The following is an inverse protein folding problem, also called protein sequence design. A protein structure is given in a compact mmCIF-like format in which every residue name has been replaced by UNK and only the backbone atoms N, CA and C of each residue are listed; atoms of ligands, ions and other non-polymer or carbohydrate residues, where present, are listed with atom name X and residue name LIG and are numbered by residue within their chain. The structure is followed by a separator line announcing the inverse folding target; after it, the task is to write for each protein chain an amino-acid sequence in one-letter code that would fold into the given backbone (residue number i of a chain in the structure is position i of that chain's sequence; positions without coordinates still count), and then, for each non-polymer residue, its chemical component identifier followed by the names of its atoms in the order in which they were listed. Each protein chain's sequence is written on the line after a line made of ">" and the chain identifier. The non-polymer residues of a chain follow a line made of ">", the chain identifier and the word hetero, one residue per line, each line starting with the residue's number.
data_IF_298153712956
#
_entry.id   IF_298153712956
#
_cell.length_a   1.000
_cell.length_b   1.000
_cell.length_c   1.000
_cell.angle_alpha   90.00
_cell.angle_beta   90.00
_cell.angle_gamma   90.00
#
_symmetry.space_group_name_H-M   'P 1'
#
loop_
_entity.id
_entity.type
_entity.pdbx_description
1 polymer ?
#
# COMPACT_ATOMS: atom_id res chain seq x y z
N UNK A 1 22.88 40.77 1.48
CA UNK A 1 22.54 39.00 2.23
C UNK A 1 21.43 38.80 1.19
N UNK A 2 22.11 37.61 0.58
CA UNK A 2 21.38 36.66 -0.36
C UNK A 2 20.75 35.37 0.46
N UNK A 3 18.66 35.54 0.64
CA UNK A 3 18.72 34.47 1.72
C UNK A 3 17.75 34.18 -0.04
N UNK A 4 17.89 32.69 0.46
CA UNK A 4 17.21 31.50 -0.28
C UNK A 4 15.60 31.83 -0.03
N UNK A 5 14.65 32.04 -0.99
CA UNK A 5 13.30 31.93 -0.78
C UNK A 5 12.65 30.63 -0.85
N UNK A 6 12.09 30.65 0.62
CA UNK A 6 11.66 28.92 1.03
C UNK A 6 10.37 29.00 0.27
N UNK A 7 9.56 27.76 -0.41
CA UNK A 7 8.50 27.63 -0.70
C UNK A 7 7.48 27.57 0.40
N UNK A 8 6.40 28.77 0.76
CA UNK A 8 5.73 28.83 1.81
C UNK A 8 4.63 27.06 1.56
N UNK A 9 4.32 26.51 0.59
CA UNK A 9 3.57 25.53 0.18
C UNK A 9 4.39 24.48 1.18
N UNK A 10 6.07 24.43 1.57
CA UNK A 10 6.80 23.69 1.83
C UNK A 10 5.97 22.68 3.86
N UNK A 11 5.29 23.86 3.93
CA UNK A 11 4.80 23.65 5.62
C UNK A 11 4.29 22.71 5.92
N UNK A 12 2.89 23.14 4.31
CA UNK A 12 1.46 22.73 4.58
C UNK A 12 2.04 20.96 4.66
N UNK A 13 2.76 20.32 2.89
CA UNK A 13 3.22 19.55 3.32
C UNK A 13 3.26 18.53 4.36
N UNK A 14 5.21 19.03 4.88
CA UNK A 14 5.17 18.74 6.26
C UNK A 14 4.28 18.50 7.34
N UNK A 15 2.92 19.55 6.84
CA UNK A 15 2.36 19.16 8.48
C UNK A 15 1.43 17.91 7.78
N UNK A 16 0.82 18.09 6.95
CA UNK A 16 0.08 16.98 6.46
C UNK A 16 1.02 15.36 6.83
N UNK A 17 2.10 15.20 6.56
CA UNK A 17 3.17 13.91 6.59
C UNK A 17 3.42 13.83 8.29
N UNK A 18 3.30 14.71 9.07
CA UNK A 18 2.90 14.68 10.35
C UNK A 18 1.97 14.38 11.06
N UNK A 19 0.63 15.12 10.34
CA UNK A 19 -0.63 14.86 10.76
C UNK A 19 -1.01 12.86 10.49
N UNK A 20 -0.05 12.23 9.09
CA UNK A 20 -0.51 11.09 8.85
C UNK A 20 0.51 10.35 9.71
N UNK A 21 1.01 10.41 10.94
CA UNK A 21 2.09 9.75 11.56
C UNK A 21 3.57 9.69 10.87
N UNK A 22 4.00 10.33 10.11
CA UNK A 22 5.28 9.98 9.71
C UNK A 22 6.47 11.41 9.93
N UNK A 23 7.30 10.63 10.54
CA UNK A 23 8.12 11.02 11.51
C UNK A 23 9.15 11.78 10.25
N UNK A 24 9.21 12.88 9.88
CA UNK A 24 9.56 14.24 9.21
C UNK A 24 10.87 14.41 9.67
N UNK A 25 12.38 14.01 9.34
CA UNK A 25 13.84 14.11 9.27
C UNK A 25 14.51 15.16 7.63
N UNK A 26 15.39 15.96 8.19
CA UNK A 26 15.86 16.85 7.21
C UNK A 26 17.52 16.72 7.68
N UNK A 27 17.88 16.30 6.21
CA UNK A 27 19.58 15.46 6.14
C UNK A 27 19.95 16.71 5.36
N UNK A 28 20.94 17.37 5.74
CA UNK A 28 21.70 18.41 4.94
C UNK A 28 23.24 18.31 5.22
N UNK A 29 23.67 18.91 3.90
CA UNK A 29 24.93 18.99 3.93
C UNK A 29 25.80 20.77 4.99
N UNK A 30 24.66 21.19 5.05
CA UNK A 30 24.98 22.72 5.65
C UNK A 30 25.06 22.95 7.21
N UNK A 31 25.25 23.91 7.55
CA UNK A 31 25.46 24.16 9.20
C UNK A 31 24.20 23.65 9.35
N UNK A 32 24.02 23.13 10.28
CA UNK A 32 22.58 22.51 11.59
C UNK A 32 21.70 23.65 11.73
N UNK A 33 22.37 25.16 12.20
CA UNK A 33 21.74 26.27 12.55
C UNK A 33 21.10 26.68 11.52
N UNK A 34 21.97 26.80 10.17
CA UNK A 34 21.32 27.00 8.69
C UNK A 34 19.77 26.60 8.72
N UNK A 35 20.16 25.31 8.87
CA UNK A 35 18.57 24.69 8.28
C UNK A 35 17.36 24.67 9.18
N UNK A 36 18.26 24.65 10.74
CA UNK A 36 17.06 25.38 11.75
C UNK A 36 16.18 26.48 11.44
N UNK A 37 16.96 27.64 11.01
CA UNK A 37 16.46 28.64 10.69
C UNK A 37 15.43 28.56 9.17
N UNK A 38 16.01 28.07 8.44
CA UNK A 38 14.59 27.64 7.14
C UNK A 38 13.42 27.19 7.92
N UNK A 39 13.77 26.17 8.33
CA UNK A 39 12.94 24.87 8.71
C UNK A 39 11.71 25.88 9.67
N UNK A 40 12.01 27.21 10.52
CA UNK A 40 11.08 27.82 11.43
C UNK A 40 10.41 28.95 10.35
N UNK A 41 11.63 29.32 9.21
CA UNK A 41 10.46 30.71 8.75
C UNK A 41 9.28 30.11 8.01
N UNK A 42 9.31 28.22 7.60
CA UNK A 42 8.21 27.72 7.16
C UNK A 42 7.29 27.67 7.87
N UNK A 43 7.37 27.93 9.23
CA UNK A 43 6.54 27.27 10.51
C UNK A 43 6.69 26.00 10.77
N UNK A 44 7.61 25.35 10.45
CA UNK A 44 7.62 23.67 10.99
C UNK A 44 9.12 23.96 12.08
N UNK A 45 8.52 23.32 13.32
CA UNK A 45 8.73 23.59 14.52
C UNK A 45 9.53 21.67 14.61
N UNK A 46 11.07 22.16 13.97
CA UNK A 46 11.79 20.70 14.16
C UNK A 46 12.48 20.56 15.45
N UNK A 47 12.06 19.56 16.25
CA UNK A 47 13.00 19.62 17.30
C UNK A 47 14.16 18.89 17.54
N UNK A 48 15.16 18.50 18.49
CA UNK A 48 16.69 17.97 18.37
C UNK A 48 17.37 17.84 17.14
N UNK A 49 18.43 18.72 17.22
CA UNK A 49 19.70 18.98 15.92
C UNK A 49 20.72 18.40 16.64
N UNK A 50 21.39 17.54 15.35
CA UNK A 50 22.72 17.64 15.51
C UNK A 50 24.15 17.41 14.31
N UNK A 51 24.74 18.29 15.10
CA UNK A 51 25.98 17.97 14.05
C UNK A 51 26.98 17.00 13.51
N UNK A 52 26.61 16.59 12.24
CA UNK A 52 27.29 15.38 11.84
C UNK A 52 28.54 15.32 11.78
N UNK A 53 29.27 16.45 11.47
CA UNK A 53 30.84 16.16 11.60
C UNK A 53 31.14 16.08 12.80
N UNK A 54 30.51 16.52 14.23
CA UNK A 54 31.34 15.83 15.12
C UNK A 54 30.87 13.95 15.40
N UNK A 55 30.49 13.50 14.86
CA UNK A 55 29.16 11.76 15.05
C UNK A 55 30.40 11.13 14.18
N UNK A 56 31.11 10.21 14.60
CA UNK A 56 31.47 9.16 13.97
C UNK A 56 30.21 8.18 13.70
N UNK A 57 30.49 7.43 12.41
CA UNK A 57 29.82 6.87 11.43
C UNK A 57 28.94 5.58 12.36
N UNK A 58 29.83 4.68 13.45
CA UNK A 58 29.55 3.84 14.15
C UNK A 58 28.55 4.29 15.48
N UNK A 59 28.36 5.55 15.69
CA UNK A 59 27.39 6.40 17.01
C UNK A 59 26.36 6.81 16.43
N UNK A 60 25.92 6.61 14.95
CA UNK A 60 25.01 7.34 14.24
C UNK A 60 23.50 6.84 14.54
N UNK A 61 23.56 5.41 15.36
CA UNK A 61 22.57 4.74 16.04
C UNK A 61 22.29 5.63 17.31
N UNK A 62 22.73 6.61 17.81
CA UNK A 62 22.60 7.32 19.35
C UNK A 62 21.84 8.59 18.28
N UNK A 63 21.29 8.75 17.52
CA UNK A 63 21.19 10.07 16.98
C UNK A 63 19.83 10.05 16.34
N UNK A 64 19.36 9.06 15.80
CA UNK A 64 17.91 8.53 15.28
C UNK A 64 16.93 9.53 15.32
N UNK A 65 16.71 9.71 16.85
CA UNK A 65 15.60 10.73 17.18
C UNK A 65 15.83 11.73 16.71
N UNK A 66 16.72 12.26 16.26
CA UNK A 66 16.86 13.41 15.67
C UNK A 66 16.26 13.72 14.80
N UNK A 67 15.48 15.24 14.41
CA UNK A 67 14.65 15.37 13.44
C UNK A 67 15.72 16.32 12.70
N UNK A 68 16.66 16.92 12.81
CA UNK A 68 17.79 17.64 12.53
C UNK A 68 18.71 17.12 11.76
N UNK A 69 19.69 17.19 10.79
CA UNK A 69 20.95 16.69 10.79
C UNK A 69 21.69 17.12 9.74
N UNK A 70 22.76 18.12 10.15
CA UNK A 70 23.62 19.40 9.57
C UNK A 70 24.46 18.49 9.25
N UNK A 71 25.80 19.44 8.35
CA UNK A 71 27.24 18.84 8.07
C UNK A 71 27.18 17.34 7.55
N UNK A 72 26.21 16.55 7.11
CA UNK A 72 26.12 15.31 6.83
C UNK A 72 26.88 14.84 5.56
N UNK A 73 27.80 14.19 5.54
CA UNK A 73 28.66 13.74 4.16
C UNK A 73 27.36 12.58 3.48
N UNK A 74 28.22 12.29 2.33
CA UNK A 74 27.24 11.56 1.67
C UNK A 74 27.26 10.12 2.10
N UNK A 75 28.73 9.54 2.31
CA UNK A 75 28.47 8.29 3.62
C UNK A 75 27.22 8.13 4.46
N UNK A 76 27.58 9.31 5.45
CA UNK A 76 26.89 9.33 6.80
C UNK A 76 25.24 9.56 6.27
N UNK A 77 24.76 9.78 5.31
CA UNK A 77 23.26 9.96 4.69
C UNK A 77 23.00 8.67 4.69
N UNK A 78 23.39 7.88 3.75
CA UNK A 78 23.45 6.41 3.32
C UNK A 78 23.65 5.87 5.22
N UNK A 79 23.97 5.77 5.87
CA UNK A 79 24.37 5.18 6.90
C UNK A 79 23.16 4.94 7.61
N UNK A 80 22.73 6.54 7.85
CA UNK A 80 21.29 7.22 8.36
C UNK A 80 20.44 5.95 7.81
N UNK A 81 20.22 6.12 6.43
CA UNK A 81 18.89 5.89 6.05
C UNK A 81 19.05 4.01 6.02
N UNK A 82 20.45 3.38 6.11
CA UNK A 82 20.09 2.61 6.46
C UNK A 82 19.65 1.85 7.68
N UNK A 83 20.06 2.77 8.78
CA UNK A 83 19.87 2.33 10.39
C UNK A 83 18.32 2.43 10.97
N UNK A 84 18.02 3.56 10.56
CA UNK A 84 16.44 3.54 9.92
C UNK A 84 15.48 2.92 9.54
N UNK A 85 16.29 2.21 8.56
CA UNK A 85 15.15 1.30 7.74
C UNK A 85 15.05 -0.11 8.18
N UNK A 86 15.99 -0.23 9.56
CA UNK A 86 15.77 -1.55 10.68
C UNK A 86 14.33 -1.44 11.19
N UNK A 87 13.48 -0.66 11.72
CA UNK A 87 12.72 -0.40 12.58
C UNK A 87 11.73 0.31 11.66
N UNK A 88 11.91 0.92 10.75
CA UNK A 88 11.19 2.21 10.09
C UNK A 88 11.21 1.78 8.48
N UNK A 89 9.91 1.54 7.66
CA UNK A 89 9.75 2.44 6.05
C UNK A 89 10.22 3.52 5.61
N UNK A 90 11.55 3.45 5.16
CA UNK A 90 11.84 5.03 4.94
C UNK A 90 11.59 5.30 3.21
N UNK A 91 11.23 6.68 3.12
CA UNK A 91 11.33 7.36 2.31
C UNK A 91 12.01 8.45 2.38
N UNK A 92 13.08 8.28 0.77
CA UNK A 92 13.81 9.53 0.57
C UNK A 92 14.10 10.15 -0.30
N UNK A 93 13.93 12.44 -0.30
CA UNK A 93 13.91 12.69 -0.77
C UNK A 93 15.24 13.56 -1.46
N UNK A 94 15.69 12.86 -2.75
CA UNK A 94 16.95 13.76 -2.86
C UNK A 94 17.34 14.28 -4.55
N UNK A 95 18.10 15.36 -4.70
CA UNK A 95 18.77 16.06 -5.74
C UNK A 95 19.47 15.63 -6.35
N UNK A 96 20.46 15.88 -5.37
CA UNK A 96 22.48 15.54 -5.71
C UNK A 96 22.85 14.65 -5.77
N UNK A 97 24.06 14.58 -6.79
CA UNK A 97 24.84 13.48 -6.86
C UNK A 97 25.26 12.79 -5.53
N UNK A 98 25.12 13.40 -4.02
CA UNK A 98 25.51 13.15 -3.11
C UNK A 98 24.26 12.14 -2.35
N UNK A 99 23.20 12.38 -2.97
CA UNK A 99 22.11 11.63 -2.38
C UNK A 99 21.95 10.14 -3.11
N UNK A 100 22.67 10.02 -4.24
CA UNK A 100 22.52 8.68 -4.69
C UNK A 100 22.73 7.91 -4.33
N UNK A 101 23.60 7.64 -3.26
CA UNK A 101 23.44 6.11 -2.01
C UNK A 101 22.33 6.26 -1.18
N UNK A 102 21.82 7.30 -0.57
CA UNK A 102 20.70 7.13 0.35
C UNK A 102 19.31 6.89 -0.54
N UNK A 103 19.24 7.21 -1.47
CA UNK A 103 17.73 6.62 -2.78
C UNK A 103 17.90 5.84 -3.00
N UNK A 104 19.25 5.01 -3.12
CA UNK A 104 18.92 3.42 -3.41
C UNK A 104 19.03 2.74 -1.98
N UNK A 105 19.71 3.26 -1.28
CA UNK A 105 19.02 2.51 0.42
C UNK A 105 17.36 2.42 0.87
N UNK A 106 16.98 3.49 0.64
CA UNK A 106 15.57 4.30 1.16
C UNK A 106 14.40 2.85 0.20
N UNK A 107 13.24 2.78 1.04
CA UNK A 107 12.85 1.98 0.54
C UNK A 107 11.87 2.49 -0.53
N UNK A 108 11.50 3.66 -0.26
CA UNK A 108 11.33 4.90 -1.31
C UNK A 108 12.02 5.66 -1.68
N UNK A 109 12.31 6.00 -2.60
CA UNK A 109 13.29 7.11 -3.83
C UNK A 109 12.34 7.78 -3.83
N UNK A 110 13.20 9.34 -3.93
CA UNK A 110 12.06 10.28 -4.74
C UNK A 110 13.27 11.29 -5.22
N UNK A 111 13.29 11.69 -6.50
CA UNK A 111 14.01 12.66 -7.14
C UNK A 111 13.02 13.93 -7.90
N UNK A 112 13.40 15.28 -7.52
CA UNK A 112 12.74 16.35 -8.55
C UNK A 112 13.37 16.03 -9.94
N UNK A 113 12.17 16.80 -11.46
CA UNK A 113 12.56 16.56 -12.63
C UNK A 113 14.12 17.77 -12.74
N UNK A 114 14.48 18.83 -12.00
CA UNK A 114 15.27 19.20 -11.79
C UNK A 114 16.90 18.76 -11.20
N UNK A 115 16.70 17.76 -10.70
CA UNK A 115 17.89 17.10 -10.04
C UNK A 115 18.78 16.67 -10.71
N UNK A 116 20.14 16.24 -10.07
CA UNK A 116 21.07 15.30 -10.75
C UNK A 116 20.17 14.39 -12.09
N UNK A 117 20.76 14.10 -12.83
CA UNK A 117 20.49 12.66 -13.74
C UNK A 117 20.96 11.30 -12.92
N UNK A 118 22.21 11.50 -12.13
CA UNK A 118 22.46 10.47 -11.16
C UNK A 118 21.31 10.18 -10.29
N UNK A 119 20.62 11.30 -9.77
CA UNK A 119 19.92 10.96 -8.60
C UNK A 119 18.65 10.66 -9.46
N UNK A 120 17.70 11.05 -10.67
CA UNK A 120 16.88 11.01 -11.04
C UNK A 120 17.45 9.37 -11.55
N UNK A 121 18.04 8.80 -12.05
CA UNK A 121 18.25 7.61 -12.56
C UNK A 121 18.26 6.70 -11.72
N UNK A 122 18.25 6.74 -10.35
CA UNK A 122 18.43 5.49 -9.08
C UNK A 122 16.88 6.01 -8.04
N UNK A 123 16.44 6.98 -8.57
CA UNK A 123 14.95 6.87 -8.12
C UNK A 123 13.94 6.25 -8.67
N UNK A 124 13.02 5.82 -7.51
CA UNK A 124 11.73 4.93 -8.33
C UNK A 124 10.55 5.74 -8.72
N UNK A 125 10.62 7.15 -8.10
CA UNK A 125 9.44 8.19 -8.20
C UNK A 125 10.62 9.67 -8.54
N UNK A 126 9.82 10.22 -10.29
CA UNK A 126 10.58 11.51 -10.49
C UNK A 126 9.52 12.33 -10.60
N UNK A 127 9.20 13.55 -9.60
CA UNK A 127 8.64 14.82 -9.47
C UNK A 127 8.69 15.68 -11.17
N UNK A 128 7.84 15.26 -11.58
CA UNK A 128 7.99 15.83 -12.99
C UNK A 128 7.59 17.60 -12.81
N UNK A 129 6.84 17.82 -11.84
CA UNK A 129 7.08 19.63 -11.33
C UNK A 129 8.11 20.26 -10.72
N UNK A 130 8.54 19.32 -10.12
CA UNK A 130 9.63 19.45 -9.17
C UNK A 130 9.30 19.90 -7.83
N UNK A 131 7.82 19.81 -7.52
CA UNK A 131 7.30 20.15 -6.25
C UNK A 131 7.07 19.42 -5.09
N UNK A 132 7.59 19.55 -4.22
CA UNK A 132 7.49 19.22 -2.91
C UNK A 132 5.78 18.63 -2.54
N UNK A 133 5.11 19.81 -3.09
CA UNK A 133 3.61 19.60 -2.56
C UNK A 133 2.96 18.79 -3.42
N UNK A 134 3.39 18.39 -4.30
CA UNK A 134 2.67 16.72 -5.30
C UNK A 134 2.33 15.78 -4.29
N UNK A 135 3.83 15.34 -3.16
CA UNK A 135 3.81 14.21 -2.22
C UNK A 135 2.16 13.69 -1.20
N UNK A 136 1.71 14.77 -0.96
CA UNK A 136 -0.20 14.28 -0.71
C UNK A 136 -0.52 13.58 -1.86
N UNK A 137 -0.59 14.20 -3.02
CA UNK A 137 -1.30 13.56 -4.25
C UNK A 137 -0.67 11.94 -4.36
N UNK A 138 0.20 12.21 -4.61
CA UNK A 138 1.68 10.75 -4.66
C UNK A 138 0.49 9.48 -3.47
N UNK A 139 0.56 9.97 -2.14
CA UNK A 139 0.61 9.05 -1.12
C UNK A 139 -0.91 8.52 -1.64
N UNK A 140 -2.12 9.89 -1.95
CA UNK A 140 -3.04 9.41 -2.01
C UNK A 140 -3.93 8.70 -3.15
N UNK A 141 -2.81 8.58 -4.30
CA UNK A 141 -3.33 7.70 -5.47
C UNK A 141 -2.50 6.12 -4.97
N UNK A 142 -1.24 6.31 -4.35
CA UNK A 142 -1.17 5.27 -3.61
C UNK A 142 -2.01 4.31 -3.00
N UNK A 143 -2.46 5.41 -1.73
CA UNK A 143 -4.05 4.45 -1.13
C UNK A 143 -5.14 4.02 -2.40
N UNK A 144 -5.30 4.91 -2.77
CA UNK A 144 -6.41 4.21 -3.70
C UNK A 144 -6.09 3.36 -4.83
N UNK A 145 -4.85 3.14 -5.01
CA UNK A 145 -4.60 1.53 -6.05
C UNK A 145 -3.96 0.67 -4.62
N UNK A 146 -3.83 0.55 -3.57
CA UNK A 146 -3.52 -0.55 -2.95
C UNK A 146 -5.24 -0.49 -2.64
N UNK A 147 -6.03 0.01 -1.67
CA UNK A 147 -7.36 -0.46 -1.53
C UNK A 147 -8.32 -0.80 -2.46
N UNK A 148 -7.93 -0.50 -4.15
CA UNK A 148 -9.25 -1.03 -5.33
C UNK A 148 -8.17 -2.48 -5.72
N UNK A 149 -6.90 -2.38 -5.22
CA UNK A 149 -6.62 -3.80 -5.58
C UNK A 149 -6.66 -4.73 -4.45
N UNK A 150 -6.60 -4.12 -2.96
CA UNK A 150 -6.94 -5.19 -1.82
C UNK A 150 -8.60 -5.65 -2.09
N UNK A 151 -9.32 -4.73 -2.83
CA UNK A 151 -11.39 -5.08 -2.56
C UNK A 151 -11.54 -6.13 -4.23
N UNK A 152 -10.80 -5.79 -5.12
CA UNK A 152 -10.77 -6.47 -6.31
C UNK A 152 -10.14 -7.78 -6.22
N UNK A 153 -9.26 -7.99 -5.53
CA UNK A 153 -8.24 -9.53 -4.94
C UNK A 153 -9.16 -10.27 -4.41
N UNK A 154 -9.97 -9.65 -3.30
CA UNK A 154 -11.02 -10.42 -2.27
C UNK A 154 -11.91 -11.13 -2.96
N UNK A 155 -12.23 -10.28 -4.19
CA UNK A 155 -13.64 -10.99 -5.28
C UNK A 155 -13.16 -12.36 -5.48
N UNK A 156 -12.03 -12.13 -6.36
CA UNK A 156 -10.89 -13.62 -6.77
C UNK A 156 -10.68 -14.33 -5.96
N UNK A 157 -10.13 -14.09 -4.94
CA UNK A 157 -9.80 -15.22 -3.95
C UNK A 157 -11.07 -16.10 -3.24
N UNK A 158 -11.78 -15.21 -3.02
CA UNK A 158 -13.49 -16.03 -2.61
C UNK A 158 -13.54 -16.98 -3.84
N UNK A 159 -13.64 -16.84 -4.67
CA UNK A 159 -13.47 -18.01 -6.07
C UNK A 159 -12.91 -19.15 -6.17
N UNK A 160 -11.23 -18.51 -6.05
CA UNK A 160 -10.59 -19.78 -6.03
C UNK A 160 -10.35 -20.14 -4.92
N UNK A 161 -10.51 -20.04 -3.49
CA UNK A 161 -10.97 -20.94 -2.29
C UNK A 161 -12.40 -21.92 -2.41
N UNK A 162 -13.32 -21.11 -2.79
CA UNK A 162 -14.04 -21.89 -2.08
C UNK A 162 -14.60 -23.47 -3.68
N UNK A 163 -13.99 -22.62 -5.27
CA UNK A 163 -13.78 -23.60 -5.92
C UNK A 163 -12.95 -24.88 -5.33
N UNK A 164 -11.80 -24.53 -4.89
CA UNK A 164 -10.85 -25.45 -4.63
C UNK A 164 -11.55 -26.49 -3.41
N UNK A 165 -12.11 -26.13 -2.69
CA UNK A 165 -12.61 -26.54 -1.52
C UNK A 165 -14.08 -27.86 -2.07
N UNK A 166 -14.89 -26.99 -2.78
CA UNK A 166 -15.81 -27.83 -3.35
C UNK A 166 -15.04 -28.71 -4.03
N UNK A 167 -13.91 -28.91 -4.91
CA UNK A 167 -13.32 -29.89 -5.82
C UNK A 167 -13.06 -30.54 -4.86
N UNK A 168 -11.93 -30.25 -3.56
CA UNK A 168 -11.32 -30.96 -3.31
C UNK A 168 -12.76 -32.48 -2.11
N UNK A 169 -13.74 -31.61 -1.14
CA UNK A 169 -14.62 -32.60 -0.99
C UNK A 169 -15.49 -33.22 -2.20
N UNK A 170 -15.68 -32.85 -2.88
CA UNK A 170 -16.50 -34.07 -4.04
C UNK A 170 -15.55 -35.13 -4.42
N UNK A 171 -14.31 -35.23 -4.15
CA UNK A 171 -13.49 -35.87 -4.20
C UNK A 171 -13.82 -37.43 -3.44
N UNK A 172 -14.22 -36.90 -1.86
CA UNK A 172 -14.57 -37.97 -0.99
C UNK A 172 -16.15 -38.13 -0.78
N UNK A 173 -16.89 -36.79 -1.68
CA UNK A 173 -18.44 -37.26 -1.49
C UNK A 173 -19.02 -38.14 -2.61
N UNK A 174 -19.30 -39.13 -2.75
CA UNK A 174 -20.43 -39.85 -3.94
C UNK A 174 -21.79 -39.04 -4.45
N UNK A 175 -21.67 -38.00 -4.87
CA UNK A 175 -22.58 -36.93 -5.20
C UNK A 175 -22.12 -36.31 -6.75
N UNK A 176 -23.13 -36.00 -7.32
CA UNK A 176 -22.26 -35.24 -8.42
C UNK A 176 -22.01 -33.19 -8.42
N UNK A 177 -20.82 -33.54 -8.76
CA UNK A 177 -20.47 -31.83 -8.84
C UNK A 177 -21.24 -31.18 -9.27
N UNK A 178 -21.77 -30.07 -8.35
CA UNK A 178 -23.42 -29.17 -8.74
C UNK A 178 -23.36 -27.86 -9.69
N UNK A 179 -22.01 -27.69 -10.31
CA UNK A 179 -21.61 -26.91 -11.49
C UNK A 179 -20.84 -27.44 -12.73
N UNK A 180 -21.82 -26.55 -13.45
CA UNK A 180 -20.95 -26.82 -15.20
C UNK A 180 -20.30 -25.66 -15.53
N UNK A 181 -19.48 -25.53 -16.40
CA UNK A 181 -17.90 -24.29 -16.40
C UNK A 181 -18.55 -23.08 -16.79
N UNK A 182 -19.88 -22.97 -18.01
CA UNK A 182 -20.58 -22.37 -18.24
C UNK A 182 -21.49 -21.20 -17.15
N UNK A 183 -21.62 -22.08 -16.28
CA UNK A 183 -22.29 -21.53 -15.19
C UNK A 183 -21.75 -20.49 -14.03
N UNK A 184 -20.36 -21.06 -13.72
CA UNK A 184 -18.91 -20.26 -13.29
C UNK A 184 -18.85 -18.98 -13.93
N UNK A 185 -18.67 -19.71 -15.49
CA UNK A 185 -18.47 -18.37 -16.10
C UNK A 185 -19.46 -16.88 -15.90
N UNK A 186 -20.78 -17.28 -16.03
CA UNK A 186 -21.31 -16.25 -15.91
C UNK A 186 -21.57 -15.53 -14.62
N UNK A 187 -21.46 -16.63 -13.46
CA UNK A 187 -21.24 -16.29 -12.29
C UNK A 187 -20.22 -15.36 -11.62
N UNK A 188 -19.01 -15.52 -12.55
CA UNK A 188 -17.41 -14.50 -12.72
C UNK A 188 -17.82 -13.47 -12.66
N UNK A 189 -18.37 -13.40 -14.14
CA UNK A 189 -18.40 -12.13 -15.20
C UNK A 189 -19.75 -10.93 -13.94
N UNK A 190 -20.33 -11.34 -13.42
CA UNK A 190 -21.55 -11.09 -12.36
C UNK A 190 -20.91 -10.50 -11.40
N UNK A 191 -20.11 -11.00 -10.43
CA UNK A 191 -20.35 -11.25 -8.96
C UNK A 191 -18.30 -10.94 -8.74
N UNK A 192 -17.74 -11.14 -10.05
CA UNK A 192 -16.19 -10.77 -9.92
C UNK A 192 -15.97 -9.64 -10.84
N UNK A 193 -15.64 -9.82 -12.51
CA UNK A 193 -15.47 -9.28 -13.42
C UNK A 193 -16.00 -7.42 -13.52
N UNK A 194 -17.68 -7.48 -13.19
CA UNK A 194 -18.00 -6.19 -13.22
C UNK A 194 -17.53 -5.58 -12.03
N UNK A 195 -18.00 -6.24 -10.88
CA UNK A 195 -17.79 -5.63 -9.53
C UNK A 195 -16.37 -4.69 -9.48
N UNK A 196 -15.42 -5.94 -10.19
CA UNK A 196 -13.85 -5.39 -9.83
C UNK A 196 -13.49 -3.97 -10.65
N UNK A 197 -14.33 -4.19 -11.85
CA UNK A 197 -14.06 -3.09 -12.88
C UNK A 197 -14.88 -1.55 -12.28
N UNK A 198 -15.82 -1.76 -11.39
CA UNK A 198 -16.46 -0.82 -10.69
C UNK A 198 -16.09 0.33 -9.46
N UNK A 199 -15.13 -0.81 -8.83
CA UNK A 199 -14.24 -1.13 -7.72
C UNK A 199 -13.49 -0.23 -8.29
N UNK A 200 -12.66 -0.58 -9.17
CA UNK A 200 -11.31 -0.01 -9.47
C UNK A 200 -11.52 1.37 -10.02
N UNK A 201 -12.92 2.27 -10.82
CA UNK A 201 -13.05 3.01 -10.65
C UNK A 201 -13.35 4.02 -9.64
N UNK A 202 -13.82 3.52 -8.35
CA UNK A 202 -14.07 4.30 -7.22
C UNK A 202 -12.50 4.78 -6.76
N UNK A 203 -13.06 6.56 -5.93
CA UNK A 203 -11.50 6.56 -5.20
C UNK A 203 -12.10 6.24 -4.33
N UNK A 204 -10.70 5.54 -3.43
CA UNK A 204 -10.40 5.07 -1.72
C UNK A 204 -9.30 5.40 -1.30
N UNK A 205 -9.32 6.40 -0.99
CA UNK A 205 -8.29 7.31 0.06
C UNK A 205 -7.96 7.24 1.77
N UNK A 206 -8.50 6.26 1.95
CA UNK A 206 -8.46 5.74 2.91
C UNK A 206 -6.85 5.19 3.06
N UNK A 207 -6.14 5.50 4.76
CA UNK A 207 -5.18 4.76 4.89
C UNK A 207 -5.08 3.36 5.13
N UNK A 208 -4.66 2.83 4.07
CA UNK A 208 -4.58 1.43 4.60
C UNK A 208 -3.73 0.75 5.77
N UNK A 209 -4.26 -0.20 6.21
CA UNK A 209 -4.18 -0.41 7.58
C UNK A 209 -4.11 -1.98 7.26
N UNK A 210 -2.84 -2.50 8.38
CA UNK A 210 -2.51 -3.94 8.33
C UNK A 210 -1.89 -4.73 7.51
N UNK A 211 -1.44 -6.20 6.97
CA UNK A 211 -1.45 -6.36 6.03
C UNK A 211 -1.88 -7.15 4.92
N UNK A 212 -1.63 -6.48 3.75
CA UNK A 212 -2.26 -6.81 2.61
C UNK A 212 -2.97 -8.20 2.68
N UNK A 213 -2.35 -8.88 2.70
CA UNK A 213 -2.82 -10.78 2.57
C UNK A 213 -3.80 -11.12 3.59
N UNK A 214 -3.71 -10.67 4.88
CA UNK A 214 -4.19 -10.81 5.97
C UNK A 214 -5.58 -10.21 5.93
N UNK A 215 -5.35 -8.93 5.13
CA UNK A 215 -6.75 -7.82 5.11
C UNK A 215 -7.67 -8.92 4.25
N UNK A 216 -6.74 -9.29 2.56
CA UNK A 216 -7.88 -10.13 1.62
C UNK A 216 -8.17 -11.55 1.94
N UNK A 217 -7.17 -12.31 3.02
CA UNK A 217 -8.08 -13.40 3.05
C UNK A 217 -9.23 -13.97 4.47
N UNK A 218 -8.78 -12.47 5.41
CA UNK A 218 -9.70 -12.20 6.40
C UNK A 218 -11.23 -11.61 5.95
N UNK A 219 -11.23 -11.46 4.59
CA UNK A 219 -12.37 -11.10 4.16
C UNK A 219 -12.83 -12.35 3.44
N UNK A 220 -12.50 -12.50 2.00
CA UNK A 220 -12.36 -13.90 1.13
C UNK A 220 -12.86 -15.22 2.44
N UNK A 221 -12.06 -15.17 3.20
CA UNK A 221 -12.41 -16.69 3.23
C UNK A 221 -13.42 -17.47 4.06
N UNK A 222 -14.17 -16.46 4.92
CA UNK A 222 -15.54 -16.41 5.77
C UNK A 222 -16.34 -16.48 4.30
N UNK A 223 -16.64 -15.66 3.60
CA UNK A 223 -16.83 -15.91 2.31
C UNK A 223 -17.39 -16.98 1.75
N UNK A 224 -16.22 -17.71 1.40
CA UNK A 224 -15.74 -18.46 0.66
C UNK A 224 -16.38 -19.79 1.70
N UNK A 225 -16.35 -19.91 2.67
CA UNK A 225 -16.61 -20.98 3.53
C UNK A 225 -18.48 -21.05 3.43
N UNK A 226 -19.04 -19.96 3.54
CA UNK A 226 -20.24 -19.75 3.32
C UNK A 226 -20.41 -20.24 2.48
N UNK A 227 -20.28 -20.14 1.37
CA UNK A 227 -20.97 -20.28 -0.47
C UNK A 227 -20.56 -22.43 -0.27
N UNK A 228 -19.52 -22.77 0.57
CA UNK A 228 -18.86 -24.29 0.36
C UNK A 228 -20.23 -25.01 1.45
N UNK A 229 -20.48 -24.22 2.54
CA UNK A 229 -21.66 -25.11 3.37
C UNK A 229 -22.98 -25.13 2.89
N UNK A 230 -23.51 -23.63 1.96
CA UNK A 230 -24.56 -23.44 1.48
C UNK A 230 -24.64 -24.87 -0.07
N UNK A 231 -23.67 -24.47 -0.78
CA UNK A 231 -23.91 -25.58 -1.55
C UNK A 231 -23.86 -27.13 -1.12
N UNK A 232 -23.32 -27.53 0.14
CA UNK A 232 -23.08 -28.83 0.14
C UNK A 232 -24.75 -28.95 1.18
N UNK A 233 -25.19 -27.76 1.73
CA UNK A 233 -26.98 -28.18 2.01
C UNK A 233 -27.49 -28.34 0.71
N UNK A 234 -27.25 -27.84 -0.27
CA UNK A 234 -28.28 -27.94 -1.75
C UNK A 234 -28.02 -29.13 -2.11
N UNK A 235 -26.92 -29.99 -2.32
CA UNK A 235 -26.86 -31.02 -2.83
C UNK A 235 -26.97 -32.25 -1.84
N UNK A 236 -27.27 -32.16 -0.48
CA UNK A 236 -27.53 -33.08 0.06
C UNK A 236 -29.07 -32.87 0.28
N UNK A 237 -29.47 -31.88 0.55
CA UNK A 237 -31.52 -31.29 0.71
C UNK A 237 -31.67 -32.32 -0.82
N UNK A 238 -31.20 -31.88 -2.31
CA UNK A 238 -31.33 -32.34 -3.37
C UNK A 238 -31.48 -33.67 -3.28
N UNK A 239 -30.25 -34.11 -2.92
CA UNK A 239 -30.50 -35.64 -2.79
C UNK A 239 -31.71 -36.62 -2.18
N UNK A 240 -31.95 -35.88 -0.96
CA UNK A 240 -33.16 -36.45 -0.04
C UNK A 240 -34.43 -35.80 -0.70
N UNK A 241 -34.69 -35.02 -0.99
CA UNK A 241 -35.76 -34.35 -1.78
C UNK A 241 -35.97 -35.18 -3.18
N UNK A 242 -34.69 -35.57 -3.91
CA UNK A 242 -34.99 -36.42 -5.09
C UNK A 242 -35.03 -34.91 -5.84
N UNK A 243 -34.70 -34.18 -6.01
CA UNK A 243 -34.31 -32.87 -6.99
C UNK A 243 -33.76 -33.64 -7.97
N UNK A 244 -34.15 -32.88 -9.56
CA UNK A 244 -33.28 -33.23 -10.30
C UNK A 244 -32.00 -32.20 -10.51
N UNK A 245 -30.92 -33.05 -11.23
CA UNK A 245 -29.62 -32.34 -11.35
C UNK A 245 -29.55 -30.86 -11.90
N UNK A 246 -30.29 -30.76 -12.57
CA UNK A 246 -30.54 -29.07 -13.38
C UNK A 246 -30.98 -28.57 -12.14
N UNK A 247 -31.96 -28.96 -11.41
CA UNK A 247 -32.15 -28.16 -9.77
C UNK A 247 -31.23 -27.60 -8.54
N UNK A 248 -30.76 -28.86 -8.44
CA UNK A 248 -29.84 -28.41 -7.64
C UNK A 248 -28.41 -27.65 -8.31
N UNK A 249 -28.31 -27.76 -9.60
CA UNK A 249 -27.09 -27.08 -9.91
C UNK A 249 -27.91 -24.96 -10.09
N UNK A 250 -29.00 -24.91 -10.49
CA UNK A 250 -29.66 -23.81 -10.60
C UNK A 250 -29.76 -23.40 -9.19
N UNK A 251 -29.90 -24.19 -8.27
CA UNK A 251 -30.12 -23.53 -6.43
C UNK A 251 -28.45 -22.95 -6.40
N UNK A 252 -27.71 -23.66 -6.76
CA UNK A 252 -26.56 -23.54 -6.58
C UNK A 252 -25.58 -22.30 -6.96
N UNK A 253 -26.05 -22.53 -8.29
CA UNK A 253 -25.95 -20.96 -8.65
C UNK A 253 -26.21 -19.38 -8.58
N UNK A 254 -27.69 -19.74 -8.07
CA UNK A 254 -28.29 -18.92 -7.79
C UNK A 254 -27.89 -18.40 -6.39
N UNK A 255 -27.45 -19.52 -5.27
CA UNK A 255 -26.93 -18.94 -4.17
C UNK A 255 -25.48 -18.66 -4.15
N UNK A 256 -25.09 -19.30 -5.26
CA UNK A 256 -23.30 -18.73 -5.25
C UNK A 256 -23.30 -17.33 -5.35
N UNK A 257 -24.32 -16.68 -6.55
CA UNK A 257 -24.48 -15.43 -7.13
C UNK A 257 -24.69 -14.28 -6.31
N UNK A 258 -25.67 -14.57 -5.30
CA UNK A 258 -26.20 -14.03 -4.32
C UNK A 258 -25.31 -13.54 -3.01
N UNK A 259 -24.53 -14.78 -2.73
CA UNK A 259 -23.64 -14.43 -1.64
C UNK A 259 -22.40 -13.61 -2.37
N UNK A 260 -21.93 -14.00 -3.53
CA UNK A 260 -21.38 -13.56 -4.53
C UNK A 260 -21.37 -11.10 -4.31
N UNK A 261 -22.88 -11.51 -4.82
CA UNK A 261 -22.88 -9.86 -4.71
C UNK A 261 -23.03 -9.65 -3.02
N UNK A 262 -23.22 -10.40 -2.11
CA UNK A 262 -22.94 -9.73 -0.65
C UNK A 262 -21.70 -9.34 0.00
N UNK A 263 -20.93 -10.09 -0.62
CA UNK A 263 -19.50 -9.96 -0.50
C UNK A 263 -18.78 -8.39 -1.19
N UNK A 264 -19.33 -7.79 -2.08
CA UNK A 264 -19.44 -6.64 -2.50
C UNK A 264 -19.22 -5.65 -1.68
N UNK A 265 -20.32 -5.67 -0.64
CA UNK A 265 -20.22 -4.55 0.43
C UNK A 265 -19.19 -5.31 1.79
N UNK A 266 -18.55 -5.79 1.71
CA UNK A 266 -17.87 -6.44 2.71
C UNK A 266 -16.67 -5.50 2.57
#
# INVERSE_FOLDING_TARGET
>A
LLQDKVRKESAKTINYFKEQGVDVKIISGDNPNTVKCVAEQIGVNLENIVDMSKVETKDIKKYLNCSIFGRVTPNQKHEIIKELKKEHTVAYVGDGVNDVLALKESDCSIAPINGSDAAKNVSQIVLMDSNFDSMPTIVNEGRKAINNIERSASLFIVKTIYASLLALLFIFIDLKYPFIPIQLTLTSALTIGIPSFILALEPNYEKVKGNFFINIFSKAFPTALTIVINILIVVILGSILKLSEEQVSTLSVILTGFIGFMHIYI
#
